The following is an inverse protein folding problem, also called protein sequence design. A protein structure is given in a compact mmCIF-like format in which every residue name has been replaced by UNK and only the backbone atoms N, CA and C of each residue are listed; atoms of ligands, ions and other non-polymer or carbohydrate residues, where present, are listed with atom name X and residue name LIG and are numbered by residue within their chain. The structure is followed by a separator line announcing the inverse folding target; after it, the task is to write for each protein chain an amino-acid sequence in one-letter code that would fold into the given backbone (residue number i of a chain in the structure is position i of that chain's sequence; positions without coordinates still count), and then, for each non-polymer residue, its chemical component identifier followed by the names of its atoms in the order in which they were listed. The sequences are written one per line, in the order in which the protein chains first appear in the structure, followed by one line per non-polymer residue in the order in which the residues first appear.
data_IF_693954082854
#
_entry.id   IF_693954082854
#
_cell.length_a   1.000
_cell.length_b   1.000
_cell.length_c   1.000
_cell.angle_alpha   90.00
_cell.angle_beta   90.00
_cell.angle_gamma   90.00
#
_symmetry.space_group_name_H-M   'P 1'
#
loop_
_entity.id
_entity.type
_entity.pdbx_description
1 polymer ?
#
# COMPACT_ATOMS: atom_id res chain seq x y z
N UNK A 1 -28.30 12.65 11.31
CA UNK A 1 -27.22 13.02 11.58
C UNK A 1 -26.03 12.03 10.57
N UNK A 2 -25.23 12.82 9.94
CA UNK A 2 -24.17 12.12 9.09
C UNK A 2 -23.12 12.04 9.65
N UNK A 3 -22.59 11.10 10.13
CA UNK A 3 -21.03 10.60 10.38
C UNK A 3 -19.98 11.67 9.85
N UNK A 4 -19.26 12.25 10.05
CA UNK A 4 -18.19 13.17 9.24
C UNK A 4 -17.42 12.06 8.91
N UNK A 5 -17.54 12.10 7.11
CA UNK A 5 -16.21 11.14 6.46
C UNK A 5 -14.78 11.78 6.61
N UNK A 6 -14.21 10.06 7.76
CA UNK A 6 -12.87 9.85 7.54
C UNK A 6 -12.03 10.08 6.85
N UNK A 7 -10.83 9.95 6.79
CA UNK A 7 -9.75 9.93 5.90
C UNK A 7 -9.84 8.24 5.45
N UNK A 8 -10.17 7.57 6.87
CA UNK A 8 -10.62 6.43 6.11
C UNK A 8 -11.22 5.67 5.08
N UNK A 9 -12.69 6.99 5.36
CA UNK A 9 -13.65 6.50 4.15
C UNK A 9 -12.81 6.83 2.65
N UNK A 10 -12.43 8.19 2.90
CA UNK A 10 -11.56 7.80 1.12
C UNK A 10 -9.77 7.42 1.14
N UNK A 11 -10.07 6.52 1.71
CA UNK A 11 -8.43 5.77 1.66
C UNK A 11 -8.78 4.41 0.61
N UNK A 12 -8.04 4.32 -0.42
CA UNK A 12 -8.17 3.06 -1.22
C UNK A 12 -7.95 1.87 -0.81
N UNK A 13 -6.66 1.73 -0.38
CA UNK A 13 -6.91 0.06 0.44
C UNK A 13 -7.79 -0.34 1.17
N UNK A 14 -8.38 0.46 2.01
CA UNK A 14 -9.53 0.12 2.70
C UNK A 14 -10.96 0.09 2.64
N UNK A 15 -10.56 0.40 1.41
CA UNK A 15 -12.08 0.44 0.43
C UNK A 15 -12.04 -0.89 -0.70
N UNK A 16 -10.49 -1.10 -0.75
CA UNK A 16 -10.82 -2.48 -1.77
C UNK A 16 -10.26 -3.51 -0.94
N UNK A 17 -10.09 -3.54 0.62
CA UNK A 17 -10.69 -4.89 1.26
C UNK A 17 -11.91 -5.14 2.02
N UNK A 18 -12.54 -3.46 1.95
CA UNK A 18 -13.73 -4.06 2.83
C UNK A 18 -14.51 -4.00 1.51
N UNK A 19 -14.23 -4.24 0.24
CA UNK A 19 -15.39 -4.62 -0.55
C UNK A 19 -14.74 -6.62 -0.76
N UNK A 20 -13.63 -6.98 -0.54
CA UNK A 20 -13.47 -8.40 -0.80
C UNK A 20 -13.98 -8.61 -0.02
N UNK A 21 -13.74 -8.24 1.40
CA UNK A 21 -14.24 -8.62 2.97
C UNK A 21 -15.81 -9.67 2.28
N UNK A 22 -16.98 -8.19 1.94
CA UNK A 22 -18.10 -8.29 1.96
C UNK A 22 -18.18 -9.56 0.71
N UNK A 23 -17.56 -9.03 -0.46
CA UNK A 23 -17.57 -10.45 -1.96
C UNK A 23 -17.01 -11.45 -1.65
N UNK A 24 -16.47 -11.59 -0.27
CA UNK A 24 -15.91 -12.71 -0.22
C UNK A 24 -14.97 -13.35 -0.92
N UNK A 25 -13.63 -12.49 -1.69
CA UNK A 25 -13.03 -12.74 -2.46
C UNK A 25 -11.54 -12.23 -1.96
N UNK A 26 -10.28 -13.05 -2.54
CA UNK A 26 -9.06 -12.32 -2.06
C UNK A 26 -8.42 -10.96 -3.06
N UNK A 27 -7.64 -10.59 -2.44
CA UNK A 27 -7.13 -9.42 -3.59
C UNK A 27 -5.61 -9.66 -3.47
N UNK A 28 -5.43 -10.12 -4.93
CA UNK A 28 -3.95 -9.90 -5.51
C UNK A 28 -3.21 -8.50 -4.64
N UNK A 29 -1.95 -8.89 -3.94
CA UNK A 29 -1.06 -8.18 -3.51
C UNK A 29 0.25 -8.16 -4.66
N UNK A 30 0.87 -7.78 -4.87
CA UNK A 30 2.06 -8.07 -5.97
C UNK A 30 2.98 -7.31 -5.88
N UNK A 31 4.39 -7.60 -5.84
CA UNK A 31 5.51 -6.39 -5.70
C UNK A 31 5.67 -6.19 -6.76
N UNK A 32 6.40 -5.40 -7.12
CA UNK A 32 7.09 -4.41 -8.02
C UNK A 32 8.46 -4.23 -7.67
N UNK A 33 9.61 -4.14 -8.66
CA UNK A 33 11.11 -3.75 -8.43
C UNK A 33 11.33 -2.97 -9.76
N UNK A 34 10.26 -2.91 -10.90
CA UNK A 34 11.02 -1.94 -11.96
C UNK A 34 9.65 -1.54 -12.76
N UNK A 35 9.65 -0.92 -13.74
CA UNK A 35 8.44 -0.72 -14.28
C UNK A 35 7.81 -1.55 -14.93
N UNK A 36 8.39 -2.57 -15.80
CA UNK A 36 7.93 -3.47 -16.51
C UNK A 36 6.97 -4.45 -15.69
N UNK A 37 7.56 -4.45 -14.24
CA UNK A 37 6.34 -4.98 -13.10
C UNK A 37 4.95 -4.12 -13.17
N UNK A 38 4.99 -2.89 -12.96
CA UNK A 38 3.84 -2.02 -12.63
C UNK A 38 3.17 -1.89 -14.22
N UNK A 39 3.79 -1.57 -15.34
CA UNK A 39 3.16 -2.02 -16.32
C UNK A 39 2.36 -3.09 -16.68
N UNK A 40 3.15 -3.88 -16.23
CA UNK A 40 2.70 -6.09 -16.27
C UNK A 40 1.55 -6.33 -15.27
N UNK A 41 1.15 -5.72 -14.15
CA UNK A 41 0.53 -5.81 -13.42
C UNK A 41 -0.86 -4.84 -13.54
N UNK A 42 -0.59 -3.68 -13.48
CA UNK A 42 -1.19 -3.03 -14.03
C UNK A 42 -2.51 -3.35 -15.29
N UNK A 43 -1.90 -4.05 -16.02
CA UNK A 43 -2.72 -4.66 -17.56
C UNK A 43 -3.07 -5.62 -16.95
N UNK A 44 -2.55 -6.50 -16.26
CA UNK A 44 -3.16 -7.59 -15.89
C UNK A 44 -4.37 -7.70 -15.10
N UNK A 45 -4.33 -6.14 -14.12
CA UNK A 45 -5.44 -5.76 -12.94
C UNK A 45 -6.63 -5.47 -14.56
N UNK A 46 -6.64 -4.82 -15.06
CA UNK A 46 -7.80 -4.21 -16.11
C UNK A 46 -8.05 -5.73 -16.65
N UNK A 47 -7.02 -6.49 -17.27
CA UNK A 47 -7.58 -7.58 -17.66
C UNK A 47 -8.57 -8.16 -17.32
N UNK A 48 -8.70 -8.57 -16.11
CA UNK A 48 -9.25 -9.60 -15.23
C UNK A 48 -10.26 -8.75 -14.82
N UNK A 49 -10.64 -7.40 -15.22
CA UNK A 49 -11.05 -6.51 -14.21
C UNK A 49 -11.61 -6.79 -12.84
N UNK A 50 -10.07 -7.02 -12.06
CA UNK A 50 -9.84 -7.11 -10.34
C UNK A 50 -9.38 -5.73 -9.96
N UNK A 51 -9.68 -5.90 -8.54
CA UNK A 51 -8.83 -5.00 -8.02
C UNK A 51 -7.22 -5.47 -7.47
N UNK A 52 -6.24 -4.44 -7.33
CA UNK A 52 -4.90 -5.50 -7.24
C UNK A 52 -4.41 -3.68 -5.93
N UNK A 53 -3.56 -4.63 -5.07
CA UNK A 53 -2.27 -3.72 -4.54
C UNK A 53 -1.15 -3.90 -4.77
N UNK A 54 -0.31 -2.93 -5.36
CA UNK A 54 0.75 -2.85 -5.71
C UNK A 54 1.50 -2.93 -4.64
N UNK A 55 2.84 -3.52 -4.47
CA UNK A 55 3.48 -3.54 -3.22
C UNK A 55 4.86 -2.94 -3.63
N UNK A 56 5.69 -2.63 -2.53
CA UNK A 56 7.48 -2.24 -2.60
C UNK A 56 7.84 -2.60 -1.17
N UNK A 57 9.14 -2.97 -1.53
CA UNK A 57 9.77 -2.91 -0.43
C UNK A 57 10.49 -1.24 0.29
N UNK A 58 10.93 -1.35 1.69
CA UNK A 58 11.68 -0.45 1.77
C UNK A 58 13.05 0.35 0.87
N UNK A 59 13.60 -0.82 0.27
CA UNK A 59 14.14 -0.57 -1.37
C UNK A 59 13.83 0.48 -2.11
N UNK A 60 12.66 0.38 -2.48
CA UNK A 60 12.22 1.53 -3.50
C UNK A 60 12.08 2.76 -3.22
N UNK A 61 12.42 3.15 -1.89
CA UNK A 61 12.20 4.38 -1.08
C UNK A 61 13.91 4.09 -0.99
N UNK A 62 14.82 3.89 -0.74
CA UNK A 62 15.58 3.73 0.12
C UNK A 62 16.64 3.92 -1.68
N UNK A 63 16.54 3.26 -2.44
CA UNK A 63 17.40 3.50 -3.66
C UNK A 63 17.38 4.20 -4.52
N UNK A 64 15.77 5.08 -4.95
CA UNK A 64 15.53 6.04 -5.82
C UNK A 64 14.38 6.85 -5.19
N UNK A 65 14.55 7.01 -3.84
CA UNK A 65 13.06 7.57 -3.17
C UNK A 65 11.88 7.87 -3.29
N UNK A 66 11.90 6.56 -3.96
CA UNK A 66 10.32 6.35 -4.35
C UNK A 66 9.90 6.41 -5.35
N UNK A 67 10.80 6.57 -6.44
CA UNK A 67 10.91 6.77 -7.79
C UNK A 67 9.56 5.97 -8.46
N UNK A 68 9.78 4.84 -8.40
CA UNK A 68 9.10 3.40 -8.62
C UNK A 68 7.65 3.86 -7.98
N UNK A 69 7.84 3.87 -6.39
CA UNK A 69 6.28 4.17 -6.22
C UNK A 69 5.87 5.15 -6.77
N UNK A 70 6.25 6.32 -7.01
CA UNK A 70 5.06 7.99 -7.67
C UNK A 70 5.29 7.33 -9.35
N UNK A 71 6.03 6.54 -9.65
CA UNK A 71 5.20 5.36 -11.43
C UNK A 71 4.17 4.70 -11.38
N UNK A 72 4.30 4.22 -10.20
CA UNK A 72 2.92 3.19 -9.88
C UNK A 72 1.74 4.14 -9.53
N UNK A 73 2.07 5.18 -8.82
CA UNK A 73 1.08 6.10 -8.22
C UNK A 73 0.10 6.55 -9.85
N UNK A 74 0.80 6.76 -10.73
CA UNK A 74 0.81 7.60 -12.06
C UNK A 74 -0.25 6.20 -12.76
N UNK A 75 0.56 5.52 -12.68
CA UNK A 75 -0.14 4.43 -13.62
C UNK A 75 -1.44 3.77 -13.22
N UNK A 76 -1.05 3.78 -11.78
CA UNK A 76 -2.98 3.14 -11.05
C UNK A 76 -3.86 4.22 -10.84
N UNK A 77 -3.69 5.78 -11.15
CA UNK A 77 -4.63 7.04 -11.41
C UNK A 77 -5.60 6.60 -12.75
N UNK A 78 -4.66 5.83 -14.16
CA UNK A 78 -5.06 6.02 -15.35
C UNK A 78 -5.51 4.61 -15.25
N UNK A 79 -5.70 3.71 -13.83
CA UNK A 79 -6.26 2.42 -14.55
C UNK A 79 -7.84 2.80 -14.45
N UNK A 80 -8.34 1.83 -15.44
CA UNK A 80 -9.71 1.50 -14.97
C UNK A 80 -10.56 0.70 -14.03
N UNK A 81 -9.90 -0.01 -13.33
CA UNK A 81 -9.99 -0.88 -12.17
C UNK A 81 -9.40 -0.27 -10.46
N UNK A 82 -9.72 -0.51 -9.67
CA UNK A 82 -9.45 0.27 -8.03
C UNK A 82 -7.45 -0.52 -8.03
N UNK A 83 -6.56 0.16 -7.80
CA UNK A 83 -5.40 0.14 -7.87
C UNK A 83 -4.88 0.76 -6.33
N UNK A 84 -4.30 0.05 -5.34
CA UNK A 84 -3.58 0.51 -4.27
C UNK A 84 -2.28 0.38 -4.10
N UNK A 85 -1.48 1.57 -3.75
CA UNK A 85 0.22 1.32 -3.63
C UNK A 85 0.13 1.17 -2.13
N UNK A 86 0.83 -0.26 -1.87
CA UNK A 86 1.36 -0.52 -0.42
C UNK A 86 2.89 -0.54 -0.09
N UNK A 87 3.50 0.21 1.07
CA UNK A 87 4.78 -0.26 1.35
C UNK A 87 4.80 -1.70 2.50
N UNK A 88 5.59 -2.68 1.59
CA UNK A 88 5.47 -3.74 2.28
C UNK A 88 6.37 -3.91 3.25
N UNK A 89 6.58 -4.76 4.47
CA UNK A 89 8.01 -4.91 5.39
C UNK A 89 8.75 -3.76 5.48
N UNK A 90 7.82 -3.13 6.18
CA UNK A 90 8.94 -2.09 6.64
C UNK A 90 9.28 -2.02 8.34
N UNK A 91 10.39 -2.12 8.61
CA UNK A 91 11.30 -2.37 9.93
C UNK A 91 11.92 -1.55 10.21
N UNK A 92 11.85 -0.18 9.84
CA UNK A 92 12.56 0.91 9.88
C UNK A 92 11.72 1.98 10.16
N UNK A 93 11.63 2.59 11.19
CA UNK A 93 10.74 3.51 11.59
C UNK A 93 10.56 4.61 10.98
N UNK A 94 12.20 5.55 10.74
CA UNK A 94 12.42 6.57 9.97
C UNK A 94 11.85 5.96 8.32
N UNK A 95 12.51 5.20 7.74
CA UNK A 95 11.65 4.84 6.58
C UNK A 95 10.28 4.92 6.43
N UNK A 96 9.71 4.17 7.39
CA UNK A 96 7.83 4.29 7.70
C UNK A 96 7.79 6.09 7.54
N UNK A 97 8.01 6.70 8.52
CA UNK A 97 7.63 8.04 8.91
C UNK A 97 7.94 8.69 7.31
N UNK A 98 8.81 8.63 6.35
CA UNK A 98 9.33 9.31 5.19
C UNK A 98 8.48 8.65 3.83
N UNK A 99 8.29 7.69 4.69
CA UNK A 99 6.83 7.35 3.34
C UNK A 99 5.97 7.35 3.42
N UNK A 100 5.67 7.91 4.89
CA UNK A 100 4.14 8.21 5.68
C UNK A 100 3.98 9.59 4.78
N UNK A 101 4.60 10.60 4.98
CA UNK A 101 4.84 12.28 5.28
C UNK A 101 4.81 12.55 3.68
N UNK A 102 5.81 11.99 2.77
CA UNK A 102 6.66 12.09 1.59
C UNK A 102 6.03 11.56 0.23
N UNK A 103 5.53 9.89 0.51
CA UNK A 103 5.08 9.66 -1.01
C UNK A 103 3.65 8.84 -0.75
N UNK A 104 3.72 8.69 -2.02
CA UNK A 104 2.18 8.20 -2.14
C UNK A 104 1.72 6.98 -2.00
N UNK A 105 1.85 6.31 -0.78
CA UNK A 105 1.19 5.28 -0.70
C UNK A 105 -0.26 5.28 -0.20
N UNK A 106 -0.94 4.39 -0.30
CA UNK A 106 -2.22 4.05 0.49
C UNK A 106 -1.89 3.29 1.59
N UNK A 107 -0.89 3.17 1.69
CA UNK A 107 -1.37 2.02 2.95
C UNK A 107 0.70 1.33 3.17
N UNK A 108 0.57 0.92 5.02
CA UNK A 108 1.82 0.88 5.07
C UNK A 108 1.91 -0.57 6.01
N UNK A 109 2.80 -1.57 5.65
CA UNK A 109 2.98 -2.35 6.52
C UNK A 109 3.95 -2.07 7.91
N UNK A 110 3.54 -1.48 9.05
CA UNK A 110 4.47 -1.59 10.05
C UNK A 110 5.28 -3.02 10.60
N UNK A 111 6.32 -3.56 10.27
CA UNK A 111 6.84 -4.82 10.34
C UNK A 111 7.76 -4.56 11.64
N UNK A 112 7.14 -4.78 12.87
CA UNK A 112 7.92 -4.75 14.30
C UNK A 112 7.90 -6.43 14.55
N UNK A 113 7.83 -7.48 13.78
CA UNK A 113 7.93 -9.16 13.90
C UNK A 113 9.01 -9.71 14.37
N UNK A 114 9.87 -8.95 14.18
CA UNK A 114 11.46 -9.13 14.52
C UNK A 114 11.65 -9.00 15.91
N UNK A 115 10.88 -8.34 16.65
CA UNK A 115 10.81 -7.91 17.85
C UNK A 115 9.85 -8.92 19.05
N UNK A 116 9.90 -9.11 20.30
CA UNK A 116 9.26 -9.74 21.25
C UNK A 116 7.69 -9.49 20.69
N UNK A 117 6.62 -9.81 21.33
CA UNK A 117 5.48 -9.51 21.09
C UNK A 117 5.01 -7.92 21.55
N UNK A 118 5.56 -8.27 23.06
CA UNK A 118 5.02 -6.92 23.85
C UNK A 118 5.69 -5.62 23.14
N UNK A 119 7.23 -5.89 22.55
CA UNK A 119 7.77 -5.21 21.62
C UNK A 119 7.02 -4.35 20.41
N UNK A 120 7.18 -5.32 19.58
CA UNK A 120 5.83 -5.64 18.63
C UNK A 120 4.93 -4.94 18.77
N UNK A 121 3.90 -5.06 19.43
CA UNK A 121 2.76 -3.70 19.92
C UNK A 121 2.54 -2.87 20.31
N UNK A 122 3.71 -2.63 20.97
CA UNK A 122 4.10 -0.95 21.48
C UNK A 122 4.86 -0.40 20.29
N UNK A 123 5.55 -0.54 19.72
CA UNK A 123 6.22 0.02 17.92
C UNK A 123 4.95 0.22 17.14
N UNK A 124 4.85 -1.02 16.88
CA UNK A 124 3.08 -0.64 16.14
C UNK A 124 2.10 -0.11 16.10
N UNK A 125 2.21 0.47 17.69
CA UNK A 125 1.06 1.44 18.15
C UNK A 125 1.85 2.84 18.22
N UNK A 126 2.70 3.05 18.33
CA UNK A 126 3.06 4.39 18.70
C UNK A 126 3.85 5.09 17.10
N UNK A 127 3.42 3.59 15.77
CA UNK A 127 3.91 4.76 14.40
C UNK A 127 2.28 4.88 13.95
N UNK A 128 1.30 4.48 14.24
CA UNK A 128 -0.61 4.26 13.71
C UNK A 128 -1.19 5.48 13.30
N UNK A 129 0.11 6.77 14.44
CA UNK A 129 -1.23 7.90 14.56
C UNK A 129 0.04 8.77 14.29
#
# INVERSE_FOLDING_TARGET
MTVPATWRDSNRTIQILAKAEAGRYGVIAAIAYNLEHIHGLVSAAEQARSPLIIQFFPWAVTYADGLLVRAARDAASRAGVPIAIHLDHAQDEDVIRHAADHLPFDSIMVDMSHHDRAENLARTASIKD
#
